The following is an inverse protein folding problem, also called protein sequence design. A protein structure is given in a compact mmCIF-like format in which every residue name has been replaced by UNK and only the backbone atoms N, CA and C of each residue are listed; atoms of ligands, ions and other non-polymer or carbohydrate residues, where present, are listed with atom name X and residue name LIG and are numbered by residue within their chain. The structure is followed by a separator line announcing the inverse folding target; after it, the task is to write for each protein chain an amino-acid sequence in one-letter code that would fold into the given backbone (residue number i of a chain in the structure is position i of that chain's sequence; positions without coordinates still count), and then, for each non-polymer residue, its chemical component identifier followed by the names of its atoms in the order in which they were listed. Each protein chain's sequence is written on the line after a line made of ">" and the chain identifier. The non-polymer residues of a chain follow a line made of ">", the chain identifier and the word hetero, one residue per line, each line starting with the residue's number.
data_IF_384309523753
#
_entry.id   IF_384309523753
#
_cell.length_a   1.000
_cell.length_b   1.000
_cell.length_c   1.000
_cell.angle_alpha   90.00
_cell.angle_beta   90.00
_cell.angle_gamma   90.00
#
_symmetry.space_group_name_H-M   'P 1'
#
loop_
_entity.id
_entity.type
_entity.pdbx_description
1 polymer ?
#
# COMPACT_ATOMS: atom_id res chain seq x y z
N UNK A 1 -23.32 -1.37 -18.20
CA UNK A 1 -22.69 -0.39 -18.67
C UNK A 1 -22.28 -0.26 -19.94
N UNK A 2 -22.49 0.32 -21.16
CA UNK A 2 -21.83 0.35 -22.42
C UNK A 2 -20.19 0.79 -22.31
N UNK A 3 -19.56 0.13 -23.08
CA UNK A 3 -18.22 0.49 -23.66
C UNK A 3 -17.57 2.14 -23.42
N UNK A 4 -18.73 2.71 -24.38
CA UNK A 4 -18.65 4.42 -24.37
C UNK A 4 -19.16 4.78 -23.21
N UNK A 5 -20.12 4.45 -22.23
CA UNK A 5 -19.73 5.12 -20.81
C UNK A 5 -18.81 4.98 -20.00
N UNK A 6 -18.10 3.72 -20.02
CA UNK A 6 -16.66 3.41 -19.01
C UNK A 6 -15.82 4.08 -19.93
N UNK A 7 -15.26 4.08 -21.04
CA UNK A 7 -14.40 5.16 -21.31
C UNK A 7 -14.56 7.01 -21.50
N UNK A 8 -15.61 7.20 -21.40
CA UNK A 8 -16.23 8.95 -20.72
C UNK A 8 -15.85 8.56 -19.17
N UNK A 9 -16.02 7.33 -18.90
CA UNK A 9 -15.79 8.02 -16.78
C UNK A 9 -14.15 7.79 -17.08
N UNK A 10 -13.48 7.16 -17.40
CA UNK A 10 -12.09 7.02 -16.98
C UNK A 10 -11.57 8.13 -18.01
N UNK A 11 -11.97 8.49 -19.08
CA UNK A 11 -11.34 9.87 -19.63
C UNK A 11 -11.68 10.96 -18.75
N UNK A 12 -12.62 11.43 -18.05
CA UNK A 12 -13.54 12.68 -17.09
C UNK A 12 -12.60 12.51 -15.88
N UNK A 13 -12.22 11.22 -15.94
CA UNK A 13 -11.56 10.77 -14.24
C UNK A 13 -10.01 11.13 -14.38
N UNK A 14 -9.53 11.24 -15.78
CA UNK A 14 -8.10 11.46 -16.25
C UNK A 14 -8.39 12.98 -16.08
N UNK A 15 -8.80 13.39 -16.89
CA UNK A 15 -9.28 14.63 -16.43
C UNK A 15 -9.54 15.72 -15.57
N UNK A 16 -10.15 15.19 -14.70
CA UNK A 16 -10.36 15.61 -13.32
C UNK A 16 -9.01 15.63 -12.33
N UNK A 17 -8.13 14.35 -13.14
CA UNK A 17 -6.66 13.98 -12.15
C UNK A 17 -5.75 15.11 -12.52
N UNK A 18 -5.48 15.28 -14.09
CA UNK A 18 -4.66 16.39 -14.29
C UNK A 18 -5.02 17.71 -14.21
N UNK A 19 -6.12 18.13 -14.25
CA UNK A 19 -6.63 19.27 -13.42
C UNK A 19 -6.18 19.81 -11.93
N UNK A 20 -6.40 18.36 -11.15
CA UNK A 20 -6.27 18.73 -9.71
C UNK A 20 -4.75 18.99 -9.73
N UNK A 21 -4.32 18.19 -10.30
CA UNK A 21 -2.42 18.58 -10.29
C UNK A 21 -1.60 19.25 -11.03
N UNK A 22 -2.29 19.60 -12.11
CA UNK A 22 -1.87 21.54 -12.41
C UNK A 22 -2.00 22.53 -11.64
N UNK A 23 -3.26 22.36 -11.24
CA UNK A 23 -3.63 23.56 -10.68
C UNK A 23 -2.69 23.58 -8.87
N UNK A 24 -2.66 22.23 -8.85
CA UNK A 24 -1.82 22.15 -7.36
C UNK A 24 -0.76 22.70 -7.90
N UNK A 25 0.22 22.41 -8.97
CA UNK A 25 1.54 22.88 -9.60
C UNK A 25 1.93 24.11 -10.03
N UNK A 26 0.70 25.19 -10.10
CA UNK A 26 0.75 26.37 -11.09
C UNK A 26 0.26 27.57 -9.64
N UNK A 27 -0.31 26.93 -9.21
CA UNK A 27 -0.99 27.79 -8.17
C UNK A 27 -0.05 28.36 -6.84
N UNK A 28 0.76 29.08 -6.13
CA UNK A 28 1.61 28.81 -5.60
C UNK A 28 0.75 28.90 -4.29
N UNK A 29 -0.11 29.15 -4.01
CA UNK A 29 -1.22 29.53 -2.60
C UNK A 29 -2.57 29.37 -2.46
N UNK A 30 -2.66 27.97 -2.84
CA UNK A 30 -3.50 27.19 -2.87
C UNK A 30 -3.84 27.20 -1.24
N UNK A 31 -5.64 26.89 -0.92
CA UNK A 31 -5.76 26.61 0.40
C UNK A 31 -5.41 25.11 0.84
N UNK A 32 -4.89 24.99 2.01
CA UNK A 32 -4.72 24.17 3.00
C UNK A 32 -5.68 22.33 2.21
N UNK A 33 -6.83 22.86 2.44
CA UNK A 33 -7.89 21.79 2.13
C UNK A 33 -8.20 21.28 0.31
N UNK A 34 -7.20 22.18 -0.55
CA UNK A 34 -6.74 21.65 -1.43
C UNK A 34 -5.29 20.87 -1.82
N UNK A 35 -4.37 21.37 -1.19
CA UNK A 35 -3.48 20.94 -1.16
C UNK A 35 -3.64 19.08 -0.78
N UNK A 36 -4.38 19.18 0.43
CA UNK A 36 -5.15 17.69 1.06
C UNK A 36 -5.66 17.28 0.26
N UNK A 37 -6.60 17.55 -0.35
CA UNK A 37 -7.37 17.10 -1.79
C UNK A 37 -6.23 16.43 -2.94
N UNK A 38 -5.43 16.91 -3.21
CA UNK A 38 -5.05 16.93 -4.40
C UNK A 38 -3.61 16.00 -3.69
N UNK A 39 -3.09 15.90 -2.83
CA UNK A 39 -2.14 14.91 -1.77
C UNK A 39 -2.85 13.41 -1.63
N UNK A 40 -4.10 13.51 -1.68
CA UNK A 40 -4.78 12.49 -1.28
C UNK A 40 -5.63 12.02 -2.42
N UNK A 41 -6.07 12.40 -3.34
CA UNK A 41 -6.25 12.17 -5.06
C UNK A 41 -5.37 11.80 -5.09
N UNK A 42 -3.99 12.13 -5.49
CA UNK A 42 -2.60 11.62 -5.88
C UNK A 42 -2.56 9.98 -5.29
N UNK A 43 -2.84 9.93 -4.16
CA UNK A 43 -2.23 8.84 -3.25
C UNK A 43 -3.21 7.60 -3.61
N UNK A 44 -4.42 7.99 -3.42
CA UNK A 44 -5.98 7.39 -4.55
C UNK A 44 -6.06 6.76 -5.58
N UNK A 45 -4.92 7.20 -6.52
CA UNK A 45 -4.99 7.01 -8.09
C UNK A 45 -3.68 6.03 -7.92
N UNK A 46 -2.56 6.48 -7.82
CA UNK A 46 -1.16 5.79 -7.69
C UNK A 46 -1.16 4.33 -6.91
N UNK A 47 -1.90 4.31 -6.27
CA UNK A 47 -1.60 3.28 -4.91
C UNK A 47 -2.02 1.55 -5.77
N UNK A 48 -1.31 1.51 -5.22
CA UNK A 48 -1.45 -0.92 -5.83
C UNK A 48 -1.20 -1.47 -5.07
N UNK A 49 -1.94 -1.84 -4.60
CA UNK A 49 -1.26 -2.93 -3.22
C UNK A 49 -2.02 -2.68 -1.76
N UNK A 50 -1.91 -3.63 -0.92
CA UNK A 50 -2.59 -3.78 0.24
C UNK A 50 -2.34 -2.67 1.06
N UNK A 51 -2.62 -2.09 2.70
CA UNK A 51 -2.70 -1.37 3.31
C UNK A 51 -1.72 -0.96 3.27
N UNK A 52 -0.15 -1.63 3.77
CA UNK A 52 0.92 -1.26 4.21
C UNK A 52 1.48 0.03 3.15
N UNK A 53 1.54 -0.28 2.28
CA UNK A 53 2.12 -0.17 0.73
C UNK A 53 1.29 1.67 0.60
N UNK A 54 0.20 2.23 1.27
CA UNK A 54 0.06 3.37 1.16
C UNK A 54 0.86 4.15 2.62
N UNK A 55 0.67 3.56 3.58
CA UNK A 55 1.01 4.14 4.80
C UNK A 55 2.92 5.29 4.18
N UNK A 56 3.57 4.68 3.80
CA UNK A 56 5.17 5.84 3.52
C UNK A 56 4.73 6.81 2.41
N UNK A 57 3.57 6.59 1.24
CA UNK A 57 3.04 7.42 1.34
C UNK A 57 2.10 8.91 1.77
N UNK A 58 1.54 8.35 2.46
CA UNK A 58 1.03 9.13 3.06
C UNK A 58 1.60 9.92 3.86
N UNK A 59 2.71 9.54 4.62
CA UNK A 59 3.84 9.70 5.63
C UNK A 59 3.98 11.50 4.22
N UNK A 60 4.59 11.14 3.44
CA UNK A 60 5.22 11.85 2.39
C UNK A 60 4.40 13.03 2.46
N UNK A 61 2.77 12.59 2.08
CA UNK A 61 2.09 13.95 1.24
C UNK A 61 1.38 14.74 2.95
N UNK A 62 1.70 13.77 3.90
CA UNK A 62 1.32 15.34 5.46
C UNK A 62 2.64 15.15 6.05
N UNK A 63 3.18 14.57 6.46
CA UNK A 63 4.58 14.76 7.17
C UNK A 63 5.17 15.43 6.98
N UNK A 64 5.65 15.28 5.72
CA UNK A 64 6.75 15.82 4.68
C UNK A 64 6.46 17.59 4.78
N UNK A 65 5.06 17.37 4.21
CA UNK A 65 4.39 18.61 4.16
C UNK A 65 4.38 19.47 5.48
N UNK A 66 4.54 19.04 6.47
CA UNK A 66 4.66 19.47 8.40
C UNK A 66 3.33 19.70 8.54
N UNK A 67 2.46 19.38 7.89
CA UNK A 67 0.60 19.26 8.35
C UNK A 67 0.34 18.67 9.64
N UNK A 68 1.00 17.42 9.55
CA UNK A 68 1.19 16.38 10.34
C UNK A 68 2.38 15.57 11.59
N UNK A 69 2.67 16.21 12.59
CA UNK A 69 3.94 15.87 13.40
C UNK A 69 4.46 14.16 13.43
N UNK A 70 5.20 14.01 12.91
CA UNK A 70 5.47 12.01 12.84
C UNK A 70 5.57 11.54 13.86
N UNK A 71 5.14 12.11 15.73
CA UNK A 71 4.99 11.57 16.48
C UNK A 71 2.94 10.50 16.41
N UNK A 72 1.99 11.54 15.45
CA UNK A 72 0.79 11.76 15.44
C UNK A 72 0.85 10.32 14.53
N UNK A 73 1.32 10.84 13.59
CA UNK A 73 1.72 9.75 12.66
C UNK A 73 1.34 8.06 12.77
N UNK A 74 2.60 8.01 13.57
CA UNK A 74 3.04 7.01 14.18
C UNK A 74 1.52 6.38 15.15
N UNK A 75 1.21 7.25 15.90
CA UNK A 75 -0.37 6.50 16.84
C UNK A 75 -0.98 6.54 16.14
N UNK A 76 -1.64 7.62 15.03
CA UNK A 76 -2.68 7.09 14.17
C UNK A 76 -2.48 5.79 13.41
N UNK A 77 -1.48 5.28 13.13
CA UNK A 77 -0.78 4.31 12.53
C UNK A 77 -1.08 2.99 13.01
N UNK A 78 -0.89 3.29 14.72
CA UNK A 78 -1.09 2.10 15.57
C UNK A 78 -2.51 1.59 15.61
N UNK A 79 -3.24 2.85 16.24
CA UNK A 79 -4.46 2.82 15.81
C UNK A 79 -5.19 2.20 14.48
N UNK A 80 -5.06 2.55 13.40
CA UNK A 80 -5.70 2.07 12.53
C UNK A 80 -5.12 0.73 12.30
N UNK A 81 -4.08 -0.30 12.92
CA UNK A 81 -3.34 -1.23 12.51
C UNK A 81 -4.02 -2.41 13.82
N UNK A 82 -5.03 -1.36 15.12
CA UNK A 82 -5.79 -2.21 15.73
C UNK A 82 -7.10 -2.17 15.36
N UNK A 83 -7.39 -1.34 14.66
CA UNK A 83 -9.04 -1.31 13.75
C UNK A 83 -9.57 -2.21 12.65
N UNK A 84 -10.28 -3.21 12.94
CA UNK A 84 -10.99 -3.93 11.23
C UNK A 84 -11.40 -2.60 10.53
N UNK A 85 -10.36 -2.62 9.41
CA UNK A 85 -11.27 -2.23 8.31
C UNK A 85 -10.15 -1.76 7.02
N UNK A 86 -10.48 -1.02 5.93
CA UNK A 86 -9.53 -0.75 5.14
C UNK A 86 -8.33 0.53 5.56
N UNK A 87 -7.16 0.30 5.62
CA UNK A 87 -5.98 0.73 5.88
C UNK A 87 -5.97 2.29 5.44
N UNK A 88 -6.75 2.69 4.50
CA UNK A 88 -6.86 3.70 3.75
C UNK A 88 -7.89 4.66 4.74
N UNK A 89 -8.70 3.97 5.39
CA UNK A 89 -9.05 5.01 6.51
C UNK A 89 -8.47 5.43 7.52
N UNK A 90 -6.86 5.43 7.30
CA UNK A 90 -5.62 6.30 7.95
C UNK A 90 -5.67 8.12 7.24
N UNK A 91 -5.96 7.67 5.79
CA UNK A 91 -5.93 9.07 5.37
C UNK A 91 -6.64 10.40 6.03
N UNK A 92 -8.42 9.75 6.41
CA UNK A 92 -9.27 10.17 6.60
C UNK A 92 -8.87 10.62 8.02
N UNK A 93 -8.34 10.01 9.00
CA UNK A 93 -7.78 10.51 10.15
C UNK A 93 -6.46 11.79 10.05
N UNK A 94 -5.54 11.25 9.30
CA UNK A 94 -4.42 12.18 8.96
C UNK A 94 -5.33 14.00 8.28
N UNK A 95 -6.07 13.80 7.56
CA UNK A 95 -6.80 14.71 6.92
C UNK A 95 -7.80 15.61 8.01
N UNK A 96 -8.07 14.83 9.04
CA UNK A 96 -8.90 16.00 10.40
C UNK A 96 -7.91 16.31 10.93
N UNK A 97 -6.44 15.50 10.85
CA UNK A 97 -5.32 15.91 12.11
C UNK A 97 -4.77 17.49 11.06
N UNK A 98 -4.50 17.27 10.00
CA UNK A 98 -3.84 17.77 8.76
C UNK A 98 -4.76 19.74 8.98
N UNK A 99 -6.21 19.58 8.93
CA UNK A 99 -6.89 20.36 9.56
C UNK A 99 -7.28 21.22 10.41
N UNK A 100 -6.92 20.66 11.57
CA UNK A 100 -6.74 21.40 12.83
C UNK A 100 -5.51 22.31 13.10
N UNK A 101 -4.29 21.20 12.83
CA UNK A 101 -3.29 21.80 12.65
C UNK A 101 -2.96 23.22 11.82
N UNK A 102 -3.69 23.14 10.43
CA UNK A 102 -4.34 24.41 9.78
C UNK A 102 -5.09 25.22 9.91
N UNK A 103 -5.96 25.19 10.97
CA UNK A 103 -6.49 26.18 11.42
C UNK A 103 -8.33 25.61 11.05
N UNK A 104 -8.20 24.89 10.41
CA UNK A 104 -9.98 24.23 9.73
C UNK A 104 -10.33 23.33 10.45
N UNK A 105 -11.79 23.17 9.78
CA UNK A 105 -12.66 22.16 10.31
C UNK A 105 -12.79 20.73 10.44
N UNK A 106 -11.65 20.16 11.58
CA UNK A 106 -11.78 18.47 11.39
C UNK A 106 -12.14 17.49 10.76
N UNK A 107 -13.81 18.03 10.68
CA UNK A 107 -14.66 17.46 9.91
C UNK A 107 -14.49 18.01 8.66
N UNK A 108 -14.33 18.64 7.81
CA UNK A 108 -13.98 19.16 6.58
C UNK A 108 -12.74 19.09 6.33
N UNK A 109 -11.83 18.27 6.76
CA UNK A 109 -10.44 17.65 6.63
C UNK A 109 -10.67 16.48 6.17
N UNK A 110 -11.30 15.63 7.34
CA UNK A 110 -11.85 14.12 7.12
C UNK A 110 -12.90 14.20 6.13
N UNK A 111 -14.00 14.89 5.56
CA UNK A 111 -14.28 14.60 4.20
C UNK A 111 -13.92 14.68 2.93
N UNK A 112 -13.03 15.91 2.93
CA UNK A 112 -11.97 15.81 2.06
C UNK A 112 -11.00 14.90 1.24
N UNK A 113 -10.20 14.66 2.99
CA UNK A 113 -9.23 13.62 2.66
C UNK A 113 -10.11 12.32 2.07
N UNK A 114 -11.16 11.78 2.56
CA UNK A 114 -12.15 10.71 2.60
C UNK A 114 -12.54 10.37 0.80
N UNK A 115 -13.21 11.67 0.45
CA UNK A 115 -13.49 11.54 -0.98
C UNK A 115 -12.15 11.51 -2.09
N UNK A 116 -11.36 12.18 -1.46
CA UNK A 116 -10.42 12.37 -2.15
C UNK A 116 -9.66 11.21 -2.68
N UNK A 117 -9.56 9.87 -1.54
CA UNK A 117 -8.50 8.69 -1.60
C UNK A 117 -9.55 7.79 -1.96
N UNK A 118 -10.70 7.85 -1.85
CA UNK A 118 -11.58 6.56 -2.49
C UNK A 118 -12.60 7.10 -3.59
N UNK A 119 -12.20 8.29 -3.74
CA UNK A 119 -12.84 8.59 -5.55
C UNK A 119 -12.07 8.40 -6.78
N UNK A 120 -10.70 8.11 -6.63
CA UNK A 120 -10.15 7.27 -7.75
C UNK A 120 -10.64 6.04 -8.32
N UNK A 121 -10.55 5.55 -7.01
CA UNK A 121 -10.96 3.62 -7.05
C UNK A 121 -11.90 3.42 -7.19
N UNK A 122 -12.69 4.00 -6.86
CA UNK A 122 -14.55 4.13 -6.73
C UNK A 122 -15.02 4.34 -8.64
N UNK A 123 -14.28 5.24 -9.53
CA UNK A 123 -14.52 5.84 -10.48
C UNK A 123 -14.01 4.97 -11.39
N UNK A 124 -12.76 4.46 -11.07
CA UNK A 124 -11.95 3.69 -11.76
C UNK A 124 -12.77 2.47 -12.27
N UNK A 125 -13.19 1.77 -10.84
CA UNK A 125 -13.29 0.47 -10.96
C UNK A 125 -15.08 0.85 -11.53
N UNK A 126 -15.92 1.43 -11.30
CA UNK A 126 -17.26 1.35 -12.21
C UNK A 126 -16.95 1.80 -14.06
N UNK A 127 -16.07 2.73 -14.31
CA UNK A 127 -15.50 2.70 -15.36
C UNK A 127 -15.01 1.83 -16.26
N UNK A 128 -14.07 0.72 -15.82
CA UNK A 128 -13.66 -0.37 -16.26
C UNK A 128 -14.81 -1.37 -16.16
N UNK A 129 -15.50 -1.37 -15.94
CA UNK A 129 -16.67 -2.52 -15.81
C UNK A 129 -17.37 -2.59 -16.94
N UNK A 130 -17.25 -1.24 -17.21
CA UNK A 130 -17.76 -1.19 -19.21
C UNK A 130 -17.31 -1.52 -19.91
N UNK A 131 -15.76 -1.53 -20.20
CA UNK A 131 -15.18 -1.76 -20.62
C UNK A 131 -14.51 -3.48 -21.01
N UNK A 132 -14.86 -4.50 -19.55
CA UNK A 132 -14.39 -5.30 -19.35
C UNK A 132 -15.64 -5.57 -20.17
N UNK A 133 -16.78 -6.04 -19.95
CA UNK A 133 -17.82 -6.28 -20.18
C UNK A 133 -18.26 -6.42 -21.91
N UNK A 134 -17.61 -5.72 -22.27
CA UNK A 134 -16.67 -5.89 -23.83
C UNK A 134 -15.71 -6.60 -24.23
N UNK A 135 -14.59 -6.30 -23.44
CA UNK A 135 -13.54 -6.81 -23.99
C UNK A 135 -13.11 -7.80 -23.10
N UNK A 136 -14.01 -9.11 -21.89
CA UNK A 136 -13.57 -10.44 -21.41
C UNK A 136 -13.45 -11.41 -22.51
N UNK A 137 -14.23 -11.60 -23.56
CA UNK A 137 -14.51 -12.74 -24.58
C UNK A 137 -13.30 -12.73 -24.96
N UNK A 138 -12.09 -11.72 -25.54
CA UNK A 138 -11.22 -11.52 -26.56
C UNK A 138 -10.20 -12.26 -26.27
N UNK A 139 -9.67 -13.24 -27.10
CA UNK A 139 -8.69 -13.84 -27.13
C UNK A 139 -7.13 -13.28 -26.35
N UNK A 140 -7.02 -12.51 -27.00
CA UNK A 140 -5.69 -11.62 -26.69
C UNK A 140 -5.98 -10.80 -25.24
N UNK A 141 -7.18 -10.07 -24.83
CA UNK A 141 -7.02 -9.60 -23.27
C UNK A 141 -6.95 -10.91 -22.34
N UNK A 142 -7.49 -12.30 -22.25
CA UNK A 142 -6.79 -13.46 -21.71
C UNK A 142 -5.55 -13.46 -21.52
N UNK A 143 -5.37 -13.63 -22.76
CA UNK A 143 -3.65 -13.78 -23.27
C UNK A 143 -2.95 -12.64 -21.84
N UNK A 144 -3.17 -11.44 -22.35
CA UNK A 144 -2.35 -10.20 -21.86
C UNK A 144 -2.67 -10.50 -20.07
N UNK A 145 -3.83 -10.55 -19.62
CA UNK A 145 -4.35 -11.18 -17.97
C UNK A 145 -2.88 -11.69 -17.45
N UNK A 146 -3.09 -13.11 -18.17
CA UNK A 146 -2.15 -13.95 -17.78
C UNK A 146 -1.04 -13.37 -17.64
N UNK A 147 -0.43 -12.68 -18.54
CA UNK A 147 1.18 -12.23 -18.88
C UNK A 147 1.33 -10.84 -17.50
N UNK A 148 0.36 -10.16 -17.40
CA UNK A 148 0.59 -9.76 -16.30
C UNK A 148 0.20 -10.46 -14.80
N UNK A 149 -0.39 -11.71 -14.89
CA UNK A 149 -0.29 -12.04 -13.36
C UNK A 149 1.45 -13.02 -13.58
N UNK A 150 1.72 -13.41 -14.51
CA UNK A 150 2.40 -13.63 -14.40
C UNK A 150 3.88 -13.04 -13.94
N UNK A 151 4.00 -11.36 -14.53
CA UNK A 151 4.89 -10.81 -13.68
C UNK A 151 4.17 -10.11 -12.45
N UNK A 152 2.85 -10.26 -12.10
CA UNK A 152 2.81 -9.81 -10.31
C UNK A 152 3.67 -11.24 -9.47
N UNK A 153 3.54 -12.18 -9.92
CA UNK A 153 4.03 -13.13 -9.20
C UNK A 153 5.20 -13.12 -9.01
N UNK A 154 6.22 -12.90 -10.21
CA UNK A 154 7.55 -12.34 -10.10
C UNK A 154 8.04 -11.15 -9.18
N UNK A 155 6.89 -10.44 -9.65
CA UNK A 155 7.15 -9.04 -8.36
C UNK A 155 7.21 -9.24 -6.90
N UNK A 156 6.06 -10.88 -6.25
CA UNK A 156 5.97 -10.92 -5.36
C UNK A 156 7.12 -11.63 -4.78
N UNK A 157 7.92 -12.53 -5.87
CA UNK A 157 9.30 -13.31 -5.73
C UNK A 157 10.22 -12.49 -5.87
N UNK A 158 10.18 -11.35 -6.01
CA UNK A 158 11.17 -10.13 -6.06
C UNK A 158 11.44 -9.42 -4.76
N UNK A 159 9.72 -9.33 -4.09
CA UNK A 159 9.80 -8.83 -2.90
C UNK A 159 10.49 -9.52 -1.81
N UNK A 160 10.06 -11.15 -1.62
CA UNK A 160 10.41 -11.82 -0.62
C UNK A 160 11.84 -12.49 -0.67
N UNK A 161 12.37 -11.99 -2.34
CA UNK A 161 13.83 -12.14 -2.29
C UNK A 161 14.83 -10.90 -1.98
N UNK A 162 14.14 -9.67 -1.47
CA UNK A 162 14.77 -8.36 -1.36
C UNK A 162 14.81 -8.79 0.30
N UNK A 163 13.43 -9.10 0.87
CA UNK A 163 13.70 -9.13 2.08
C UNK A 163 14.47 -10.26 2.91
N UNK A 164 14.32 -11.42 2.00
CA UNK A 164 15.55 -12.57 2.24
C UNK A 164 17.00 -11.95 2.33
N UNK A 165 17.40 -10.71 1.43
CA UNK A 165 18.69 -10.62 1.50
C UNK A 165 19.22 -9.46 2.70
N UNK A 166 18.14 -8.80 3.48
CA UNK A 166 18.06 -8.20 4.55
C UNK A 166 17.77 -8.87 5.88
N UNK A 167 17.27 -10.00 5.96
CA UNK A 167 16.54 -10.17 6.52
C UNK A 167 17.59 -11.11 8.13
N UNK A 168 18.51 -11.14 7.99
CA UNK A 168 19.79 -10.82 9.31
C UNK A 168 20.36 -9.45 9.47
N UNK A 169 19.72 -9.41 11.20
CA UNK A 169 20.57 -8.03 11.82
C UNK A 169 21.74 -8.61 12.74
N UNK A 170 22.90 -8.23 12.33
CA UNK A 170 23.79 -8.72 12.88
C UNK A 170 24.27 -7.39 13.86
N UNK A 171 24.63 -7.49 15.59
CA UNK A 171 25.02 -6.63 16.51
C UNK A 171 26.13 -5.28 15.71
N UNK A 172 26.63 -5.78 14.66
CA UNK A 172 27.63 -4.97 14.22
C UNK A 172 27.36 -4.18 12.99
N UNK A 173 26.36 -4.54 11.93
CA UNK A 173 25.71 -3.69 11.30
C UNK A 173 24.22 -3.20 11.10
N UNK A 174 24.63 -1.98 11.20
CA UNK A 174 23.18 -1.23 10.59
C UNK A 174 22.72 -1.64 9.17
N UNK A 175 23.34 -2.40 8.20
CA UNK A 175 22.66 -2.97 7.04
C UNK A 175 22.26 -4.53 7.35
N UNK A 176 20.98 -4.86 7.12
CA UNK A 176 21.00 -6.71 6.74
C UNK A 176 21.54 -7.00 6.32
N UNK A 177 22.17 -8.40 6.76
CA UNK A 177 22.85 -9.58 5.70
C UNK A 177 21.72 -10.70 4.74
N UNK A 178 21.91 -11.10 4.35
CA UNK A 178 21.23 -12.04 3.22
C UNK A 178 20.90 -13.32 4.75
N UNK A 179 19.69 -14.21 4.78
CA UNK A 179 19.19 -15.09 5.17
C UNK A 179 20.54 -16.46 4.37
N UNK A 180 20.59 -16.14 3.53
CA UNK A 180 21.44 -17.41 2.34
C UNK A 180 23.01 -17.34 3.43
N UNK A 181 23.56 -16.58 3.88
CA UNK A 181 24.53 -16.75 4.81
C UNK A 181 24.74 -17.63 5.73
N UNK A 182 23.67 -17.77 6.85
CA UNK A 182 23.32 -18.71 7.72
C UNK A 182 22.80 -20.09 6.92
N UNK A 183 22.76 -21.68 6.64
CA UNK A 183 21.91 -22.67 6.73
C UNK A 183 21.10 -22.81 7.32
N UNK A 184 20.67 -22.74 8.63
CA UNK A 184 19.32 -22.32 9.53
C UNK A 184 18.73 -22.30 8.64
N UNK A 185 18.47 -20.99 8.05
CA UNK A 185 17.40 -20.17 7.79
C UNK A 185 16.96 -20.62 6.19
N UNK A 186 17.79 -21.29 5.47
CA UNK A 186 17.65 -21.88 4.55
C UNK A 186 16.65 -22.73 4.98
N UNK A 187 17.19 -23.92 6.16
CA UNK A 187 16.31 -25.30 6.42
C UNK A 187 15.23 -24.66 6.45
N UNK A 188 14.84 -23.30 7.79
CA UNK A 188 13.69 -23.06 8.33
C UNK A 188 12.69 -22.22 6.91
N UNK A 189 13.04 -21.81 5.85
CA UNK A 189 12.41 -21.37 4.84
C UNK A 189 12.50 -22.76 4.02
N UNK A 190 13.08 -23.34 3.60
CA UNK A 190 12.38 -24.80 2.90
C UNK A 190 11.00 -25.17 3.66
N UNK A 191 11.59 -25.76 5.11
CA UNK A 191 10.64 -26.36 5.82
C UNK A 191 9.35 -25.64 6.07
N UNK A 192 9.52 -24.27 5.81
CA UNK A 192 8.14 -23.52 5.89
C UNK A 192 7.52 -23.68 4.30
N UNK A 193 8.13 -23.63 3.22
CA UNK A 193 7.66 -23.95 2.40
C UNK A 193 7.19 -25.21 1.77
N UNK A 194 8.12 -26.76 2.11
CA UNK A 194 7.46 -27.82 2.54
C UNK A 194 6.11 -28.41 2.81
N UNK A 195 5.94 -27.42 4.32
CA UNK A 195 4.70 -27.45 4.99
C UNK A 195 3.88 -27.29 4.71
N UNK A 196 3.88 -25.62 4.05
CA UNK A 196 2.51 -25.11 3.17
C UNK A 196 2.36 -25.59 2.45
N UNK A 197 3.00 -26.19 1.25
CA UNK A 197 2.82 -26.71 -0.19
C UNK A 197 1.89 -27.67 0.05
N UNK A 198 2.49 -28.51 0.87
CA UNK A 198 2.21 -29.92 0.80
C UNK A 198 1.28 -31.33 2.28
N UNK A 199 1.42 -29.72 3.42
CA UNK A 199 1.01 -30.65 4.46
C UNK A 199 -0.06 -29.40 4.97
N UNK A 200 -0.24 -28.18 4.16
CA UNK A 200 -1.72 -27.26 4.20
C UNK A 200 -1.30 -26.44 5.63
N UNK A 201 0.39 -26.56 5.96
CA UNK A 201 0.18 -25.42 7.00
C UNK A 201 0.33 -23.90 6.78
N UNK A 202 -0.89 -23.16 7.33
CA UNK A 202 -1.60 -22.25 7.76
C UNK A 202 -0.20 -21.13 7.43
N UNK A 203 -0.50 -19.56 7.40
CA UNK A 203 0.28 -18.72 7.51
C UNK A 203 0.71 -18.43 9.33
N UNK A 204 -0.12 -18.40 9.51
CA UNK A 204 0.27 -18.16 11.17
C UNK A 204 1.10 -19.39 11.81
N UNK A 205 0.19 -20.49 12.00
CA UNK A 205 1.37 -21.48 12.28
C UNK A 205 3.05 -21.66 11.99
N UNK A 206 3.34 -21.41 10.53
CA UNK A 206 4.24 -21.33 9.88
C UNK A 206 5.24 -20.32 10.66
N UNK A 207 4.50 -19.10 10.81
CA UNK A 207 5.40 -17.87 11.34
C UNK A 207 5.55 -18.22 12.88
N UNK A 208 4.69 -18.49 13.82
CA UNK A 208 4.67 -19.29 15.23
C UNK A 208 6.24 -20.28 14.72
N UNK A 209 6.05 -20.99 14.21
CA UNK A 209 7.22 -22.24 13.86
C UNK A 209 8.52 -21.75 13.80
N UNK A 210 8.75 -20.79 13.00
CA UNK A 210 9.53 -19.99 12.48
C UNK A 210 10.45 -18.81 13.83
N UNK A 211 9.27 -18.00 14.53
CA UNK A 211 9.69 -17.58 15.35
C UNK A 211 10.36 -18.54 16.27
N UNK A 212 9.88 -19.61 16.71
CA UNK A 212 10.03 -20.88 17.74
C UNK A 212 11.79 -21.44 17.46
N UNK A 213 11.70 -21.56 16.48
CA UNK A 213 13.33 -21.83 15.47
C UNK A 213 14.51 -20.84 15.17
N UNK A 214 13.12 -19.31 15.45
CA UNK A 214 14.70 -18.09 15.86
C UNK A 214 15.26 -18.18 17.18
N UNK A 215 14.27 -18.32 18.27
CA UNK A 215 14.90 -18.55 19.56
C UNK A 215 15.43 -19.27 19.83
N UNK A 216 15.70 -20.56 19.27
CA UNK A 216 16.47 -21.69 19.61
C UNK A 216 17.89 -21.19 18.95
N UNK A 217 17.56 -20.83 18.03
CA UNK A 217 19.08 -20.26 17.15
C UNK A 217 19.55 -19.11 18.16
N UNK A 218 18.75 -18.34 18.29
CA UNK A 218 19.47 -17.50 19.38
C UNK A 218 20.27 -17.79 20.81
N UNK A 219 19.49 -18.85 21.40
CA UNK A 219 19.71 -19.33 22.52
C UNK A 219 20.87 -20.27 22.65
N UNK A 220 21.54 -20.65 20.77
CA UNK A 220 22.53 -21.93 20.93
C UNK A 220 23.53 -20.87 20.23
N UNK A 221 23.48 -20.09 19.40
CA UNK A 221 24.87 -18.77 19.37
C UNK A 221 24.93 -17.65 20.23
N UNK A 222 24.15 -17.96 21.38
CA UNK A 222 24.63 -16.41 22.62
C UNK A 222 24.77 -17.94 24.02
N UNK A 223 24.86 -18.89 24.40
CA UNK A 223 25.40 -19.59 25.01
C UNK A 223 26.67 -20.04 24.63
#
# INVERSE_FOLDING_TARGET
>A
MSWKTGTAIIAGFFATFIAAMVVRSVIPETPLLYHLFANMYLAGTIIFGGGPVVVPLLREYVVAEGWVRPRDFLIGLALIQAFPGPNFNFAVFLGSLAAIDGGQSSVAGALVAWIAIFAPGLILVHGTMGIWTAARSRRWVKSVLRGINAGAVGLIYTAVYRIWNVGFLDEGSQFGRSLGDDPWWVAVTATSYVGGRWFGVNAPSAIVTGAVLGLVRYGVVSA
#
